data_IF_971497984279
#
_entry.id   IF_971497984279
#
_cell.length_a   1.000
_cell.length_b   1.000
_cell.length_c   1.000
_cell.angle_alpha   90.00
_cell.angle_beta   90.00
_cell.angle_gamma   90.00
#
_symmetry.space_group_name_H-M   'P 1'
#
loop_
_entity.id
_entity.type
_entity.pdbx_description
1 polymer ?
#
# COMPACT_ATOMS: atom_id res chain seq x y z
N UNK A 1 -23.60 24.93 -10.99
CA UNK A 1 -21.95 25.43 -10.16
C UNK A 1 -22.06 27.06 -10.91
N UNK A 2 -22.03 27.78 -10.43
CA UNK A 2 -22.15 29.15 -10.63
C UNK A 2 -20.54 29.64 -10.64
N UNK A 3 -19.96 29.60 -12.21
CA UNK A 3 -18.40 30.30 -12.78
C UNK A 3 -18.38 31.32 -12.40
N UNK A 4 -19.19 31.62 -11.95
CA UNK A 4 -18.71 33.52 -11.66
C UNK A 4 -18.42 33.49 -10.23
N UNK A 5 -18.77 32.86 -9.24
CA UNK A 5 -19.05 32.82 -7.99
C UNK A 5 -17.21 31.98 -7.76
N UNK A 6 -16.73 30.84 -8.35
CA UNK A 6 -15.50 30.41 -8.66
C UNK A 6 -14.62 31.10 -8.96
N UNK A 7 -14.66 31.97 -9.69
CA UNK A 7 -13.40 33.31 -10.23
C UNK A 7 -13.65 33.98 -9.24
N UNK A 8 -14.19 34.64 -8.29
CA UNK A 8 -14.13 35.31 -7.60
C UNK A 8 -13.51 34.98 -5.40
N UNK A 9 -13.54 33.81 -5.61
CA UNK A 9 -13.03 33.18 -4.63
C UNK A 9 -11.82 31.99 -4.67
N UNK A 10 -11.48 31.80 -5.64
CA UNK A 10 -10.47 31.01 -6.06
C UNK A 10 -9.65 31.54 -7.57
N UNK A 11 -9.26 32.30 -7.58
CA UNK A 11 -8.02 33.49 -8.91
C UNK A 11 -7.49 31.97 -9.71
N UNK A 12 -7.20 31.91 -10.90
CA UNK A 12 -6.56 30.61 -11.56
C UNK A 12 -4.74 30.85 -10.85
N UNK A 13 -4.84 32.39 -10.41
CA UNK A 13 -3.12 32.01 -9.67
C UNK A 13 -2.74 31.03 -8.69
N UNK A 14 -3.89 31.34 -8.06
CA UNK A 14 -3.66 30.02 -6.51
C UNK A 14 -4.30 28.81 -6.72
N UNK A 15 -4.12 28.19 -8.18
CA UNK A 15 -4.58 27.14 -8.27
C UNK A 15 -3.12 25.73 -8.29
N UNK A 16 -2.11 26.83 -8.33
CA UNK A 16 -0.83 25.81 -8.58
C UNK A 16 -0.58 26.04 -6.84
N UNK A 17 -0.38 27.04 -5.67
CA UNK A 17 -0.29 26.93 -4.68
C UNK A 17 -1.11 25.82 -4.19
N UNK A 18 -2.22 25.54 -3.96
CA UNK A 18 -3.47 24.76 -3.89
C UNK A 18 -2.99 23.23 -4.11
N UNK A 19 -2.79 22.95 -5.47
CA UNK A 19 -2.16 22.11 -6.02
C UNK A 19 -1.02 21.30 -5.07
N UNK A 20 0.10 22.28 -5.21
CA UNK A 20 1.38 21.33 -4.50
C UNK A 20 1.02 21.33 -2.89
N UNK A 21 0.47 22.38 -2.36
CA UNK A 21 -0.41 21.76 -0.75
C UNK A 21 -0.83 20.70 -0.70
N UNK A 22 -1.77 20.47 -1.46
CA UNK A 22 -3.01 19.46 -1.26
C UNK A 22 -1.85 18.35 -1.38
N UNK A 23 -1.15 18.29 -2.45
CA UNK A 23 -0.21 16.90 -2.88
C UNK A 23 0.58 17.06 -1.34
N UNK A 24 1.32 17.69 -1.38
CA UNK A 24 2.15 17.95 0.50
C UNK A 24 1.56 17.44 1.58
N UNK A 25 -0.15 17.80 1.89
CA UNK A 25 -0.70 17.28 3.25
C UNK A 25 -1.01 16.24 2.36
N UNK A 26 -1.87 15.30 1.62
CA UNK A 26 -1.92 14.38 0.74
C UNK A 26 -1.27 13.49 1.24
N UNK A 27 0.12 13.24 1.15
CA UNK A 27 1.23 12.74 0.72
C UNK A 27 1.69 12.34 2.31
N UNK A 28 1.91 13.48 2.96
CA UNK A 28 2.39 13.24 4.58
C UNK A 28 1.13 12.47 5.38
N UNK A 29 -0.21 12.65 5.10
CA UNK A 29 -1.82 11.96 5.95
C UNK A 29 -1.31 10.38 4.79
N UNK A 30 -1.25 10.13 3.50
CA UNK A 30 -1.29 8.95 3.34
C UNK A 30 -0.08 8.61 3.92
N UNK A 31 1.51 8.33 4.12
CA UNK A 31 2.63 7.87 4.92
C UNK A 31 2.18 7.90 6.04
N UNK A 32 1.82 8.80 6.81
CA UNK A 32 1.86 8.40 8.05
C UNK A 32 0.54 7.41 8.51
N UNK A 33 -0.66 7.26 7.78
CA UNK A 33 -1.46 5.87 7.63
C UNK A 33 -1.37 5.03 7.53
N UNK A 34 0.51 4.79 6.13
CA UNK A 34 0.47 3.48 6.22
C UNK A 34 1.76 3.13 7.16
N UNK A 35 2.23 3.83 7.78
CA UNK A 35 3.03 4.02 8.86
C UNK A 35 2.38 3.33 10.27
N UNK A 36 1.37 3.83 10.32
CA UNK A 36 -0.01 3.37 11.20
C UNK A 36 -0.13 1.54 10.81
N UNK A 37 -0.16 1.66 9.96
CA UNK A 37 -0.44 -0.09 9.67
C UNK A 37 0.97 -0.78 10.04
N UNK A 38 1.98 -0.31 10.26
CA UNK A 38 3.05 -1.24 10.85
C UNK A 38 2.51 -2.41 11.94
N UNK A 39 3.86 -3.76 11.73
CA UNK A 39 3.47 -4.60 12.45
C UNK A 39 3.66 -4.10 14.02
N UNK A 40 4.41 -3.02 14.40
CA UNK A 40 4.06 -2.72 15.67
C UNK A 40 3.22 -1.66 16.43
N UNK A 41 2.25 -1.62 15.50
CA UNK A 41 1.04 -0.64 15.66
C UNK A 41 -0.26 -1.63 15.76
N UNK A 42 -0.93 -2.32 17.00
CA UNK A 42 -1.55 -2.88 17.41
C UNK A 42 -3.06 -2.23 17.14
N UNK A 43 -4.26 -2.00 15.88
CA UNK A 43 -5.23 -1.11 16.07
C UNK A 43 -6.62 -2.22 17.20
N UNK A 44 -6.41 -3.43 16.58
CA UNK A 44 -7.18 -3.91 17.35
C UNK A 44 -6.62 -4.83 18.09
N UNK A 45 -7.52 -5.31 19.16
CA UNK A 45 -6.72 -6.24 19.76
C UNK A 45 -7.91 -7.33 20.28
N UNK A 46 -9.13 -7.46 19.84
CA UNK A 46 -10.22 -7.96 20.43
C UNK A 46 -10.17 -8.97 19.07
N UNK A 47 -9.85 -8.82 18.20
CA UNK A 47 -10.10 -9.59 16.82
C UNK A 47 -8.79 -9.96 16.19
N UNK A 48 -8.42 -9.81 15.20
CA UNK A 48 -6.83 -9.96 14.46
C UNK A 48 -6.10 -9.37 14.63
N UNK A 49 -5.61 -9.44 15.99
CA UNK A 49 -4.08 -8.50 16.79
C UNK A 49 -2.88 -8.71 16.36
N UNK A 50 -2.47 -9.68 15.62
CA UNK A 50 -1.51 -9.79 14.77
C UNK A 50 -1.49 -10.39 13.54
N UNK A 51 -1.81 -8.71 12.70
CA UNK A 51 -1.38 -8.38 11.62
C UNK A 51 -0.43 -8.55 10.31
N UNK A 52 0.49 -9.22 10.73
CA UNK A 52 1.91 -9.54 10.49
C UNK A 52 1.71 -11.43 10.25
N UNK A 53 0.80 -11.94 10.88
CA UNK A 53 0.76 -13.25 10.54
C UNK A 53 0.00 -13.82 9.26
N UNK A 54 -0.10 -12.94 8.41
CA UNK A 54 -0.83 -12.59 6.81
C UNK A 54 0.21 -12.40 5.94
N UNK A 55 1.35 -12.21 6.34
CA UNK A 55 2.35 -11.73 5.60
C UNK A 55 2.89 -12.87 5.21
N UNK A 56 3.58 -13.02 4.03
CA UNK A 56 3.94 -14.44 4.10
C UNK A 56 5.39 -13.97 3.18
N UNK A 57 6.17 -15.00 3.25
CA UNK A 57 7.97 -14.95 2.90
C UNK A 57 8.12 -14.49 1.80
N UNK A 58 7.19 -14.29 0.92
CA UNK A 58 7.75 -13.84 -0.40
C UNK A 58 7.06 -12.67 -0.99
N UNK A 59 6.05 -11.67 0.22
CA UNK A 59 5.86 -10.39 -0.06
C UNK A 59 6.54 -9.80 0.50
N UNK A 60 6.68 -8.13 -0.11
CA UNK A 60 7.82 -7.03 0.21
C UNK A 60 7.29 -6.05 1.10
N UNK A 61 7.20 -5.86 2.40
CA UNK A 61 6.80 -4.83 3.30
C UNK A 61 8.02 -3.64 3.17
N UNK A 62 8.58 -3.45 2.27
CA UNK A 62 8.80 -2.04 2.08
C UNK A 62 8.48 -1.35 1.43
N UNK A 63 7.94 -0.06 1.04
CA UNK A 63 7.10 1.14 0.11
C UNK A 63 7.72 1.04 -1.37
N UNK A 64 9.44 0.73 -1.07
CA UNK A 64 10.14 0.70 -2.60
C UNK A 64 10.78 -0.44 -2.19
N UNK A 65 11.23 -0.91 -3.43
CA UNK A 65 12.61 -1.69 -3.31
C UNK A 65 13.49 -1.64 -4.56
N UNK A 66 14.61 -1.27 -4.29
CA UNK A 66 15.56 -1.25 -5.44
C UNK A 66 15.77 -2.61 -6.55
N UNK A 67 15.26 -3.70 -5.93
CA UNK A 67 15.17 -4.79 -6.61
C UNK A 67 14.09 -5.44 -6.88
N UNK A 68 12.95 -5.10 -8.09
CA UNK A 68 11.64 -5.80 -7.83
C UNK A 68 11.49 -7.18 -8.60
N UNK A 69 12.81 -7.26 -9.33
CA UNK A 69 13.07 -8.52 -10.30
C UNK A 69 12.96 -9.84 -9.16
N UNK A 70 13.88 -9.70 -7.65
CA UNK A 70 14.07 -10.15 -6.59
C UNK A 70 12.68 -11.12 -6.24
N UNK A 71 11.77 -10.04 -5.91
CA UNK A 71 10.89 -10.33 -5.35
C UNK A 71 9.61 -11.27 -6.18
N UNK A 72 9.47 -10.62 -7.51
CA UNK A 72 8.66 -11.51 -8.78
C UNK A 72 9.18 -12.96 -8.68
N UNK A 73 10.63 -13.42 -8.85
CA UNK A 73 10.82 -14.52 -8.73
C UNK A 73 10.88 -15.41 -7.55
N UNK A 74 10.91 -14.97 -6.04
CA UNK A 74 9.86 -15.32 -4.90
C UNK A 74 8.58 -15.90 -4.92
N UNK A 75 7.97 -15.01 -5.57
CA UNK A 75 6.52 -15.14 -5.69
C UNK A 75 6.16 -16.04 -7.02
N UNK A 76 7.12 -16.34 -7.80
CA UNK A 76 6.88 -17.54 -8.66
C UNK A 76 7.22 -18.91 -7.98
N UNK A 77 8.79 -18.64 -7.53
CA UNK A 77 8.90 -19.89 -6.79
C UNK A 77 8.09 -20.53 -5.52
N UNK A 78 7.41 -19.90 -4.78
CA UNK A 78 6.39 -20.00 -3.69
C UNK A 78 5.15 -20.59 -4.88
N UNK A 79 4.50 -20.11 -5.95
CA UNK A 79 3.57 -20.59 -6.50
C UNK A 79 3.59 -22.16 -7.49
N UNK A 80 4.99 -23.07 -7.45
CA UNK A 80 5.52 -23.39 -8.72
C UNK A 80 5.55 -24.59 -7.28
N UNK A 81 6.62 -24.22 -5.84
CA UNK A 81 5.66 -24.97 -4.83
C UNK A 81 4.42 -25.14 -4.57
N UNK A 82 3.67 -24.51 -4.27
CA UNK A 82 2.26 -24.79 -4.00
C UNK A 82 1.53 -25.81 -5.47
N UNK A 83 1.89 -25.50 -5.84
CA UNK A 83 1.60 -26.49 -7.72
C UNK A 83 2.15 -27.52 -7.49
N UNK A 84 3.34 -27.63 -6.94
CA UNK A 84 4.08 -29.27 -7.09
C UNK A 84 3.39 -30.05 -5.38
N UNK A 85 2.85 -29.12 -4.98
CA UNK A 85 2.54 -30.02 -3.76
C UNK A 85 0.74 -30.38 -3.98
N UNK A 86 0.65 -29.46 -4.19
CA UNK A 86 -1.14 -29.73 -4.65
C UNK A 86 -1.21 -31.19 -5.78
N UNK A 87 -0.36 -31.09 -6.06
CA UNK A 87 -0.11 -32.42 -7.57
C UNK A 87 0.45 -33.67 -6.56
N UNK A 88 1.10 -33.53 -5.73
CA UNK A 88 1.40 -34.67 -4.53
C UNK A 88 0.35 -35.20 -3.85
N UNK A 89 -0.06 -34.25 -3.22
CA UNK A 89 -1.55 -34.71 -2.81
C UNK A 89 -2.35 -35.36 -3.93
N UNK A 90 -3.05 -35.02 -5.03
CA UNK A 90 -3.76 -35.65 -5.91
C UNK A 90 -3.42 -36.91 -6.84
N UNK A 91 -1.96 -37.34 -5.76
CA UNK A 91 -1.29 -39.02 -6.76
C UNK A 91 -1.26 -39.61 -5.20
N UNK A 92 -2.00 -39.23 -4.18
CA UNK A 92 -1.82 -40.38 -2.51
C UNK A 92 -3.71 -40.49 -2.44
#
# INVERSE_FOLDING_TARGET
MNRAFLKKWAPAETLPIFGIVGIAVGGASYYLYRLSQGPEVVWDRHGDWRPWDKITHDTNQKLITVNPEFWEKRRQFVKDQKAKAERVVDQI
#
